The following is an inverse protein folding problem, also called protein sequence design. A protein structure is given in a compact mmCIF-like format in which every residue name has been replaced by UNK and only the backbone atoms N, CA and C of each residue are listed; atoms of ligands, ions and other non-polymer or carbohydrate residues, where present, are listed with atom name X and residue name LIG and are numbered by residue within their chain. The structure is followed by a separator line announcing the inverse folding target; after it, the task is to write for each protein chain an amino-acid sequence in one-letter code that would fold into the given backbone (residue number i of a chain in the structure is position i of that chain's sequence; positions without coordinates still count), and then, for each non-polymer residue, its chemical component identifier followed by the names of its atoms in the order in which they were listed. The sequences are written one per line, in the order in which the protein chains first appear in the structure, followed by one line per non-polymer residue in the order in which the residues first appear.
data_IF_900018655553
#
_entry.id   IF_900018655553
#
_cell.length_a   1.000
_cell.length_b   1.000
_cell.length_c   1.000
_cell.angle_alpha   90.00
_cell.angle_beta   90.00
_cell.angle_gamma   90.00
#
_symmetry.space_group_name_H-M   'P 1'
#
loop_
_entity.id
_entity.type
_entity.pdbx_description
1 polymer ?
#
# COMPACT_ATOMS: atom_id res chain seq x y z
N UNK A 1 24.12 7.06 13.12
CA UNK A 1 23.33 6.94 12.42
C UNK A 1 22.64 7.89 12.51
N UNK A 2 21.64 8.62 11.65
CA UNK A 2 20.46 9.18 11.56
C UNK A 2 19.53 8.26 11.32
N UNK A 3 18.15 8.86 12.38
CA UNK A 3 17.00 7.22 12.52
C UNK A 3 16.42 7.94 11.02
N UNK A 4 15.96 6.92 10.35
CA UNK A 4 15.08 7.47 8.90
C UNK A 4 14.32 8.37 9.56
N UNK A 5 13.67 8.91 8.58
CA UNK A 5 12.91 9.89 8.61
C UNK A 5 11.48 9.32 9.60
N UNK A 6 10.61 9.96 10.56
CA UNK A 6 9.94 9.83 11.16
C UNK A 6 8.90 9.76 10.49
N UNK A 7 8.25 8.54 9.67
CA UNK A 7 6.99 8.88 8.59
C UNK A 7 5.65 8.34 9.86
N UNK A 8 4.62 8.61 8.98
CA UNK A 8 3.43 8.17 9.93
C UNK A 8 3.26 7.31 9.71
N UNK A 9 3.32 6.05 9.34
CA UNK A 9 3.03 4.53 8.62
C UNK A 9 1.85 3.86 9.89
N UNK A 10 0.79 3.51 9.52
CA UNK A 10 0.05 2.31 9.54
C UNK A 10 0.28 1.03 9.50
N UNK A 11 0.32 0.45 10.58
CA UNK A 11 0.54 -1.25 9.96
C UNK A 11 -0.72 -1.54 10.45
N UNK A 12 -1.14 -2.61 8.75
CA UNK A 12 -2.71 -3.07 8.95
C UNK A 12 -2.57 -4.12 9.00
N UNK A 13 -3.60 -5.09 8.99
CA UNK A 13 -3.87 -6.58 9.16
C UNK A 13 -3.48 -7.61 8.40
N UNK A 14 -3.48 -8.57 8.54
CA UNK A 14 -2.84 -9.44 7.53
C UNK A 14 -4.12 -9.88 6.33
N UNK A 15 -3.96 -10.05 5.07
CA UNK A 15 -4.24 -10.18 3.93
C UNK A 15 -5.04 -8.78 3.29
N UNK A 16 -4.09 -7.65 3.81
CA UNK A 16 -4.14 -6.46 2.84
C UNK A 16 -3.69 -6.09 1.74
N UNK A 17 -2.62 -6.53 1.57
CA UNK A 17 -1.61 -6.68 0.31
C UNK A 17 -1.08 -8.11 0.42
N UNK A 18 -0.66 -7.80 -1.34
CA UNK A 18 0.13 -8.90 -1.57
C UNK A 18 -0.41 -10.51 -2.15
N UNK A 19 0.48 -11.54 -1.64
CA UNK A 19 -0.44 -13.12 -1.83
C UNK A 19 -1.56 -12.99 -1.16
N UNK A 20 -1.46 -12.46 0.32
CA UNK A 20 -3.29 -12.67 0.85
C UNK A 20 -3.99 -11.59 0.38
N UNK A 21 -4.14 -10.72 0.15
CA UNK A 21 -5.01 -9.51 -0.78
C UNK A 21 -5.39 -10.61 -1.84
N UNK A 22 -4.49 -11.21 -3.28
CA UNK A 22 -4.48 -11.68 -4.30
C UNK A 22 -5.09 -13.23 -4.06
N UNK A 23 -5.03 -13.75 -3.12
CA UNK A 23 -5.29 -15.14 -2.71
C UNK A 23 -7.38 -15.04 -2.21
N UNK A 24 -7.24 -13.81 -1.49
CA UNK A 24 -9.04 -13.11 -1.46
C UNK A 24 -9.86 -12.58 -2.61
N UNK A 25 -8.98 -12.63 -3.93
CA UNK A 25 -9.42 -12.05 -5.40
C UNK A 25 -9.30 -10.62 -5.13
N UNK A 26 -8.50 -10.23 -4.66
CA UNK A 26 -8.22 -8.57 -4.02
C UNK A 26 -9.27 -7.89 -3.76
N UNK A 27 -9.77 -7.20 -4.10
CA UNK A 27 -11.03 -5.17 -3.55
C UNK A 27 -10.68 -4.44 -3.98
N UNK A 28 -11.03 -3.13 -3.31
CA UNK A 28 -11.53 -1.80 -3.86
C UNK A 28 -10.31 -1.29 -2.56
N UNK A 29 -10.19 -0.65 -2.99
CA UNK A 29 -8.90 0.67 -2.17
C UNK A 29 -9.88 1.95 -2.22
N UNK A 30 -10.93 2.76 -1.29
CA UNK A 30 -11.07 4.02 -1.20
C UNK A 30 -10.22 5.03 -0.51
N UNK A 31 -10.20 6.00 -1.00
CA UNK A 31 -9.01 7.03 -0.02
C UNK A 31 -9.91 8.59 -1.09
N UNK A 32 -9.90 8.89 0.41
CA UNK A 32 -10.88 10.10 0.70
C UNK A 32 -9.68 11.19 1.66
N UNK A 33 -9.38 12.42 0.77
CA UNK A 33 -8.95 13.23 0.96
C UNK A 33 -9.64 14.49 1.23
N UNK A 34 -9.62 15.35 2.34
CA UNK A 34 -10.29 16.47 2.98
C UNK A 34 -9.26 17.23 3.54
N UNK A 35 -9.46 18.42 3.63
CA UNK A 35 -8.46 19.68 3.97
C UNK A 35 -7.97 19.53 5.71
N UNK A 36 -9.09 18.43 6.18
CA UNK A 36 -8.65 18.49 7.66
C UNK A 36 -8.22 16.45 7.64
N UNK A 37 -8.57 16.05 6.93
CA UNK A 37 -7.94 14.21 7.31
C UNK A 37 -8.07 14.04 5.78
N UNK A 38 -7.24 12.56 6.00
CA UNK A 38 -7.12 11.41 4.79
C UNK A 38 -7.59 10.22 5.31
N UNK A 39 -8.29 9.61 4.94
CA UNK A 39 -8.87 8.30 5.58
C UNK A 39 -9.05 7.09 4.33
N UNK A 40 -8.70 6.00 4.65
CA UNK A 40 -8.67 4.74 3.58
C UNK A 40 -8.84 3.85 4.03
N UNK A 41 -9.97 3.09 3.27
CA UNK A 41 -10.51 2.05 2.87
C UNK A 41 -9.87 0.94 2.09
N UNK A 42 -10.53 -0.20 2.87
CA UNK A 42 -10.02 -1.55 2.01
C UNK A 42 -11.23 -2.61 2.12
N UNK A 43 -12.07 -2.78 1.46
CA UNK A 43 -13.15 -3.58 0.91
C UNK A 43 -12.59 -4.90 0.03
N UNK A 44 -12.69 -5.71 0.79
CA UNK A 44 -12.43 -7.01 0.24
C UNK A 44 -13.41 -7.37 -0.94
N UNK A 45 -12.96 -8.14 -1.43
CA UNK A 45 -13.93 -8.15 -2.46
C UNK A 45 -15.46 -9.12 -2.70
N UNK A 46 -15.37 -9.50 -1.58
CA UNK A 46 -16.73 -10.41 -1.29
C UNK A 46 -17.52 -9.58 -0.32
N UNK A 47 -17.40 -8.17 0.16
CA UNK A 47 -18.17 -6.92 1.25
C UNK A 47 -17.48 -5.39 0.45
N UNK A 48 -17.56 -5.45 -0.82
CA UNK A 48 -17.85 -4.57 -1.33
C UNK A 48 -18.96 -3.53 -1.45
N UNK A 49 -19.18 -2.71 -1.10
CA UNK A 49 -20.61 -1.53 -0.70
C UNK A 49 -21.33 -1.58 -2.17
N UNK A 50 -22.63 -1.33 -2.37
CA UNK A 50 -23.36 -1.39 -2.97
C UNK A 50 -23.15 0.35 -3.59
N UNK A 51 -23.09 1.05 -2.80
CA UNK A 51 -22.64 2.70 -3.19
C UNK A 51 -21.20 2.80 -4.02
N UNK A 52 -20.34 1.95 -3.65
CA UNK A 52 -19.01 1.92 -4.81
C UNK A 52 -19.38 1.32 -5.67
N UNK A 53 -19.96 0.01 -5.94
CA UNK A 53 -20.47 -0.21 -7.32
C UNK A 53 -21.37 0.56 -8.14
N UNK A 54 -22.36 1.11 -7.38
CA UNK A 54 -23.41 2.16 -8.49
C UNK A 54 -22.60 3.63 -8.32
N UNK A 55 -21.58 4.27 -8.22
CA UNK A 55 -21.08 4.86 -8.53
C UNK A 55 -21.36 5.92 -7.42
N UNK A 56 -21.63 6.05 -6.27
CA UNK A 56 -22.46 7.01 -4.86
C UNK A 56 -21.63 6.79 -4.22
N UNK A 57 -20.03 6.66 -3.99
CA UNK A 57 -19.63 6.12 -2.80
C UNK A 57 -19.92 7.28 -1.39
N UNK A 58 -20.63 6.63 -0.23
CA UNK A 58 -20.69 6.93 0.77
C UNK A 58 -19.49 6.84 1.99
N UNK A 59 -18.60 6.82 2.50
CA UNK A 59 -17.08 6.69 2.88
C UNK A 59 -17.49 6.69 4.29
N UNK A 60 -18.21 8.42 4.86
CA UNK A 60 -18.45 8.54 6.26
C UNK A 60 -19.81 6.96 6.89
N UNK A 61 -20.34 6.67 5.80
CA UNK A 61 -21.11 5.34 6.41
C UNK A 61 -20.48 4.14 5.97
N UNK A 62 -19.06 3.91 5.89
CA UNK A 62 -18.23 2.77 5.43
C UNK A 62 -17.87 2.02 6.50
N UNK A 63 -17.93 2.38 7.86
CA UNK A 63 -17.46 1.99 9.18
C UNK A 63 -16.00 2.50 9.09
N UNK A 64 -15.31 1.92 10.28
CA UNK A 64 -13.75 2.36 10.42
C UNK A 64 -13.22 1.98 9.31
N UNK A 65 -12.64 3.31 9.07
CA UNK A 65 -11.48 3.40 8.18
C UNK A 65 -10.03 2.16 8.36
N UNK A 66 -9.16 1.86 7.53
CA UNK A 66 -8.37 0.70 7.24
C UNK A 66 -6.74 2.22 8.34
N UNK A 67 -7.40 3.06 7.84
CA UNK A 67 -5.95 4.02 7.74
C UNK A 67 -6.65 5.38 8.32
N UNK A 68 -6.65 6.47 9.24
CA UNK A 68 -6.96 7.96 9.33
C UNK A 68 -6.15 8.81 10.25
N UNK A 69 -5.64 9.52 9.43
CA UNK A 69 -4.40 10.55 9.47
C UNK A 69 -5.77 12.12 9.72
N UNK A 70 -5.70 12.13 11.11
CA UNK A 70 -6.77 14.03 11.00
C UNK A 70 -7.38 13.17 11.98
N UNK A 71 -8.69 14.59 12.65
CA UNK A 71 -7.71 15.65 12.52
C UNK A 71 -6.47 16.09 13.55
N UNK A 72 -5.04 16.62 13.42
CA UNK A 72 -4.69 16.60 14.37
C UNK A 72 -3.94 18.23 14.02
N UNK A 73 -2.14 18.42 14.64
CA UNK A 73 -1.62 19.79 14.19
C UNK A 73 -0.29 19.65 12.95
N UNK A 74 -1.05 18.99 12.18
CA UNK A 74 -0.60 18.71 10.80
C UNK A 74 -2.14 19.49 10.17
N UNK A 75 -1.86 20.28 9.21
CA UNK A 75 -2.81 21.14 8.23
C UNK A 75 -2.57 20.39 6.71
N UNK A 76 -3.78 19.16 6.51
CA UNK A 76 -3.79 18.16 5.49
C UNK A 76 -4.11 19.39 4.18
N UNK A 77 -4.65 20.61 3.99
CA UNK A 77 -4.32 21.20 3.07
C UNK A 77 -3.25 22.22 2.59
N UNK A 78 -2.63 22.18 3.11
CA UNK A 78 -1.15 23.06 3.03
C UNK A 78 -0.33 21.76 2.58
N UNK A 79 -0.29 20.65 3.03
CA UNK A 79 0.70 19.70 3.18
C UNK A 79 0.60 19.01 1.48
N UNK A 80 -0.77 18.02 1.14
CA UNK A 80 -1.34 17.99 0.37
C UNK A 80 -1.98 18.64 -0.92
N UNK A 81 -1.65 19.04 -2.19
CA UNK A 81 -2.00 20.05 -3.51
C UNK A 81 -2.66 19.07 -4.50
N UNK A 82 -2.59 19.32 -5.86
CA UNK A 82 -2.53 18.89 -6.85
C UNK A 82 -2.00 17.59 -7.05
N UNK A 83 -2.75 16.39 -6.46
CA UNK A 83 -2.31 15.02 -6.75
C UNK A 83 -1.94 14.40 -7.89
N UNK A 84 -0.85 13.62 -8.35
CA UNK A 84 -0.57 12.94 -9.63
C UNK A 84 -0.85 11.51 -8.73
N UNK A 85 -1.55 10.23 -9.63
CA UNK A 85 -1.84 8.95 -9.22
C UNK A 85 -0.81 8.31 -9.90
N UNK A 86 0.10 7.71 -9.11
CA UNK A 86 1.16 6.66 -9.93
C UNK A 86 0.89 5.26 -9.27
N UNK A 87 1.20 4.29 -10.12
CA UNK A 87 1.16 2.95 -10.04
C UNK A 87 2.90 2.47 -10.74
N UNK A 88 3.82 1.70 -9.47
CA UNK A 88 5.19 1.55 -9.82
C UNK A 88 5.29 -0.13 -9.44
N UNK A 89 6.14 -0.41 -10.08
CA UNK A 89 6.93 -2.33 -9.99
C UNK A 89 8.22 -1.63 -9.77
N UNK A 90 8.74 -1.20 -8.71
CA UNK A 90 10.39 -1.17 -8.92
C UNK A 90 11.05 -1.94 -7.66
N UNK A 91 12.09 -2.51 -8.30
CA UNK A 91 13.13 -3.36 -7.72
C UNK A 91 14.35 -2.96 -6.97
N UNK A 92 14.81 -3.22 -5.82
CA UNK A 92 15.57 -2.65 -5.06
C UNK A 92 16.17 -1.71 -4.24
N UNK A 93 16.13 -0.62 -5.58
CA UNK A 93 15.65 0.77 -5.34
C UNK A 93 17.39 1.22 -5.06
N UNK A 94 17.53 1.96 -4.11
CA UNK A 94 19.25 2.27 -3.61
C UNK A 94 19.80 1.25 -3.02
N UNK A 95 20.79 0.91 -3.75
CA UNK A 95 21.31 -0.73 -3.39
C UNK A 95 22.40 -0.52 -1.92
N UNK A 96 22.59 0.34 -0.85
CA UNK A 96 22.82 0.25 -0.03
C UNK A 96 21.87 0.06 1.10
N UNK A 97 20.54 0.81 1.01
CA UNK A 97 19.05 0.75 1.64
C UNK A 97 18.80 -0.82 1.11
N UNK A 98 19.04 -1.39 0.29
CA UNK A 98 18.19 -2.47 -0.49
C UNK A 98 18.65 -3.75 0.03
N UNK A 99 19.66 -3.24 0.37
CA UNK A 99 20.75 -4.50 0.85
C UNK A 99 20.81 -4.89 2.20
N UNK A 100 20.57 -3.75 2.63
CA UNK A 100 20.34 -3.64 3.95
C UNK A 100 18.98 -4.50 4.39
N UNK A 101 17.61 -3.58 4.00
CA UNK A 101 16.59 -4.35 3.91
C UNK A 101 16.57 -5.54 3.67
N UNK A 102 17.35 -6.20 2.71
CA UNK A 102 17.03 -7.61 1.93
C UNK A 102 17.77 -8.45 3.38
N UNK A 103 18.85 -7.98 3.98
CA UNK A 103 19.60 -9.03 4.88
C UNK A 103 18.99 -8.74 6.63
N UNK A 104 18.31 -7.66 6.62
CA UNK A 104 18.27 -7.25 7.94
C UNK A 104 16.43 -7.26 8.27
N UNK A 105 15.63 -6.85 7.41
CA UNK A 105 14.04 -7.04 7.23
C UNK A 105 13.37 -7.69 7.57
N UNK A 106 12.98 -8.64 8.80
CA UNK A 106 11.58 -9.65 8.90
C UNK A 106 10.97 -9.07 8.54
N UNK A 107 9.84 -8.01 8.85
CA UNK A 107 8.54 -7.48 8.57
C UNK A 107 7.87 -7.42 7.09
N UNK A 108 6.99 -8.01 7.14
CA UNK A 108 5.79 -8.70 7.55
C UNK A 108 6.25 -9.90 8.08
N UNK A 109 7.36 -10.87 7.51
CA UNK A 109 7.61 -12.28 7.69
C UNK A 109 8.18 -12.04 9.06
N UNK A 110 8.47 -13.60 9.64
CA UNK A 110 9.32 -13.97 10.56
C UNK A 110 11.03 -13.96 9.89
N UNK A 111 11.08 -14.02 8.99
CA UNK A 111 12.62 -14.38 8.37
C UNK A 111 12.92 -13.12 7.51
N UNK A 112 14.03 -12.69 6.71
CA UNK A 112 14.49 -12.21 6.15
C UNK A 112 14.44 -12.42 4.86
N UNK A 113 14.28 -11.61 3.61
CA UNK A 113 14.29 -12.16 2.28
C UNK A 113 15.79 -12.65 1.83
N UNK A 114 16.58 -11.90 2.56
CA UNK A 114 17.89 -12.94 2.33
C UNK A 114 18.17 -14.44 2.51
N UNK A 115 17.60 -14.77 3.85
CA UNK A 115 17.36 -16.84 4.95
C UNK A 115 15.97 -17.01 3.98
N UNK A 116 14.97 -15.98 3.19
CA UNK A 116 14.60 -16.73 2.54
C UNK A 116 14.35 -17.27 0.87
N UNK A 117 15.32 -16.73 0.42
CA UNK A 117 15.99 -16.69 -0.86
C UNK A 117 17.19 -17.49 -0.85
N UNK A 118 17.66 -17.36 0.09
CA UNK A 118 19.83 -18.47 0.12
C UNK A 118 20.18 -17.10 -1.04
N UNK A 119 20.12 -16.06 -1.08
CA UNK A 119 20.23 -15.24 -2.07
C UNK A 119 21.03 -13.43 -1.20
N UNK A 120 22.26 -12.89 -1.48
CA UNK A 120 22.80 -12.31 -0.50
C UNK A 120 22.39 -10.36 -0.86
N UNK A 121 21.89 -10.48 -1.82
CA UNK A 121 21.86 -9.16 -2.62
C UNK A 121 20.42 -9.37 -3.22
N UNK A 122 19.64 -7.94 -2.94
CA UNK A 122 18.57 -7.98 -3.62
C UNK A 122 18.55 -8.08 -5.34
N UNK A 123 19.82 -7.42 -5.82
CA UNK A 123 20.02 -7.15 -7.04
C UNK A 123 20.28 -8.60 -7.52
N UNK A 124 20.81 -9.52 -7.19
CA UNK A 124 20.88 -10.87 -7.38
C UNK A 124 20.11 -11.54 -7.74
N UNK A 125 19.11 -11.05 -6.77
CA UNK A 125 18.01 -12.09 -7.14
C UNK A 125 16.97 -11.70 -7.67
N UNK A 126 16.45 -10.28 -8.49
CA UNK A 126 15.82 -9.67 -9.47
C UNK A 126 16.52 -10.58 -10.73
N UNK A 127 18.13 -10.36 -10.71
CA UNK A 127 18.53 -10.27 -12.04
C UNK A 127 18.74 -12.09 -12.21
N UNK A 128 18.95 -12.83 -11.36
CA UNK A 128 19.00 -14.55 -11.51
C UNK A 128 17.40 -15.56 -11.85
N UNK A 129 16.52 -14.74 -10.89
CA UNK A 129 15.33 -15.45 -10.48
C UNK A 129 14.29 -14.67 -10.70
N UNK A 130 13.96 -14.64 -12.53
CA UNK A 130 12.79 -13.61 -13.22
C UNK A 130 11.31 -14.35 -13.07
N UNK A 131 11.85 -15.72 -12.71
CA UNK A 131 10.34 -16.77 -12.09
C UNK A 131 9.30 -16.29 -10.61
N UNK A 132 10.49 -15.80 -9.72
CA UNK A 132 10.25 -15.24 -8.89
C UNK A 132 8.97 -14.36 -8.64
N UNK A 133 8.82 -13.65 -9.79
CA UNK A 133 8.26 -12.53 -9.94
C UNK A 133 6.80 -12.57 -10.92
N UNK A 134 6.67 -14.22 -11.07
CA UNK A 134 5.27 -14.11 -12.37
C UNK A 134 4.22 -13.18 -11.52
N UNK A 135 3.72 -13.08 -10.43
CA UNK A 135 2.88 -12.19 -9.43
C UNK A 135 3.11 -11.39 -8.97
N UNK A 136 4.17 -10.17 -9.96
CA UNK A 136 4.66 -8.79 -9.75
C UNK A 136 3.75 -8.37 -10.61
N UNK A 137 2.28 -8.12 -10.41
CA UNK A 137 1.89 -7.41 -11.46
C UNK A 137 0.37 -6.45 -10.87
N UNK A 138 0.24 -5.69 -11.88
CA UNK A 138 -1.29 -5.15 -11.46
C UNK A 138 -1.82 -5.73 -12.53
N UNK A 139 -3.63 -5.72 -11.76
CA UNK A 139 -4.48 -6.18 -12.63
C UNK A 139 -5.58 -4.99 -12.29
N UNK A 140 -5.85 -3.57 -12.71
CA UNK A 140 -6.70 -3.09 -12.04
C UNK A 140 -7.85 -3.00 -13.13
N UNK A 141 -9.13 -3.26 -12.25
CA UNK A 141 -10.43 -3.43 -13.30
C UNK A 141 -10.88 -1.78 -13.64
N UNK A 142 -11.08 -0.86 -12.52
CA UNK A 142 -11.25 0.61 -12.64
C UNK A 142 -10.59 1.32 -11.67
N UNK A 143 -10.36 2.73 -12.14
CA UNK A 143 -10.12 3.97 -10.98
C UNK A 143 -11.26 4.88 -11.50
N UNK A 144 -11.64 5.01 -10.37
CA UNK A 144 -12.88 6.25 -10.64
C UNK A 144 -12.29 7.21 -9.83
N UNK A 145 -12.61 9.03 -9.57
CA UNK A 145 -12.37 9.81 -9.50
C UNK A 145 -13.65 10.26 -8.56
N UNK A 146 -13.85 10.94 -7.59
CA UNK A 146 -15.35 11.54 -7.22
C UNK A 146 -14.91 12.90 -6.58
N UNK A 147 -15.72 14.02 -6.95
CA UNK A 147 -15.36 15.20 -6.11
C UNK A 147 -16.77 15.26 -5.35
N UNK A 148 -16.13 15.65 -3.92
CA UNK A 148 -17.30 16.40 -2.51
C UNK A 148 -17.86 17.72 -3.57
N UNK A 149 -19.55 17.68 -3.72
CA UNK A 149 -20.19 18.92 -3.49
C UNK A 149 -19.59 20.32 -3.05
#
# INVERSE_FOLDING_TARGET
MCPLQSTCGVVTPQGTCGDGFNHNKGGVRAIQLEETQIRMWLFRRKDIPCDITSEKPDLDSSGTPLMNFGPGNCSIASSWKNMKMTFDLNFCGQDDISDWRWQQSKWPQNMTCSEKTNVSTCKEQVEKNPQAFSEAYFLIQYIKVFQMP
#
